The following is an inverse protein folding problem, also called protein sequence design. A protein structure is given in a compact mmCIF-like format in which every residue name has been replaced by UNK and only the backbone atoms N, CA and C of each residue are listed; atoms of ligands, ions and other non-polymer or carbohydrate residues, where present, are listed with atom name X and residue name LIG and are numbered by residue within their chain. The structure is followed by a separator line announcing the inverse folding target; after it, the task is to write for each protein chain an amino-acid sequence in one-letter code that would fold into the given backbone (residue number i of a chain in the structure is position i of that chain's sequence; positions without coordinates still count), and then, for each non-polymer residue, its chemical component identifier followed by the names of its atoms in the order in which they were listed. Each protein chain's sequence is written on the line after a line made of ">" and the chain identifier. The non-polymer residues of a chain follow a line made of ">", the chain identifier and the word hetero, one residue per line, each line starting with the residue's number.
data_IF_804843950953
#
_entry.id   IF_804843950953
#
_cell.length_a   1.000
_cell.length_b   1.000
_cell.length_c   1.000
_cell.angle_alpha   90.00
_cell.angle_beta   90.00
_cell.angle_gamma   90.00
#
_symmetry.space_group_name_H-M   'P 1'
#
loop_
_entity.id
_entity.type
_entity.pdbx_description
1 polymer ?
#
# COMPACT_ATOMS: atom_id res chain seq x y z
N UNK A 1 -20.29 -40.19 -19.82
CA UNK A 1 -19.97 -38.93 -18.66
C UNK A 1 -21.14 -39.20 -17.18
N UNK A 2 -20.16 -39.18 -16.17
CA UNK A 2 -20.69 -39.69 -14.71
C UNK A 2 -21.41 -38.50 -14.40
N UNK A 3 -21.98 -39.46 -13.57
CA UNK A 3 -23.26 -38.32 -12.97
C UNK A 3 -22.82 -37.14 -12.08
N UNK A 4 -21.96 -37.32 -11.65
CA UNK A 4 -21.09 -35.65 -11.03
C UNK A 4 -21.18 -34.65 -11.81
N UNK A 5 -20.67 -34.87 -13.22
CA UNK A 5 -20.71 -33.50 -14.26
C UNK A 5 -21.91 -33.53 -14.51
N UNK A 6 -23.00 -34.17 -14.52
CA UNK A 6 -24.35 -33.40 -14.64
C UNK A 6 -24.99 -32.52 -13.49
N UNK A 7 -24.34 -33.01 -12.19
CA UNK A 7 -24.65 -32.35 -10.88
C UNK A 7 -24.16 -30.73 -11.42
N UNK A 8 -22.81 -30.92 -11.29
CA UNK A 8 -22.04 -29.34 -11.47
C UNK A 8 -22.69 -28.42 -12.49
N UNK A 9 -22.81 -29.18 -13.52
CA UNK A 9 -23.50 -28.31 -14.54
C UNK A 9 -25.20 -27.70 -14.75
N UNK A 10 -25.60 -28.39 -13.53
CA UNK A 10 -27.08 -28.21 -13.15
C UNK A 10 -26.88 -26.92 -11.95
N UNK A 11 -25.87 -26.76 -10.93
CA UNK A 11 -26.10 -25.78 -10.33
C UNK A 11 -25.20 -24.45 -10.86
N UNK A 12 -24.65 -24.34 -11.85
CA UNK A 12 -23.79 -23.18 -12.25
C UNK A 12 -25.40 -22.28 -13.41
N UNK A 13 -26.45 -22.77 -13.40
CA UNK A 13 -27.05 -22.50 -14.22
C UNK A 13 -28.54 -21.70 -13.96
N UNK A 14 -28.90 -21.68 -12.19
CA UNK A 14 -29.02 -20.84 -11.30
C UNK A 14 -29.20 -19.24 -10.65
N UNK A 15 -28.01 -18.95 -11.18
CA UNK A 15 -26.85 -17.94 -10.49
C UNK A 15 -27.18 -15.94 -11.64
N UNK A 16 -28.14 -16.62 -12.13
CA UNK A 16 -28.60 -15.03 -13.39
C UNK A 16 -29.79 -14.56 -13.78
N UNK A 17 -30.14 -14.50 -12.49
CA UNK A 17 -31.53 -13.73 -12.72
C UNK A 17 -31.22 -12.70 -11.51
N UNK A 18 -30.59 -11.78 -10.81
CA UNK A 18 -30.68 -11.13 -10.02
C UNK A 18 -31.00 -9.50 -10.96
N UNK A 19 -32.24 -9.00 -10.38
CA UNK A 19 -32.72 -7.94 -11.30
C UNK A 19 -31.80 -6.83 -10.67
N UNK A 20 -31.19 -5.73 -11.78
CA UNK A 20 -30.59 -4.46 -11.48
C UNK A 20 -31.81 -3.76 -11.41
N UNK A 21 -31.82 -3.41 -9.95
CA UNK A 21 -32.73 -2.07 -9.00
C UNK A 21 -31.30 -0.93 -9.42
N UNK A 22 -31.74 -0.14 -9.91
CA UNK A 22 -30.73 1.15 -10.17
C UNK A 22 -31.93 2.07 -8.66
N UNK A 23 -30.69 2.05 -7.59
CA UNK A 23 -31.18 2.63 -6.17
C UNK A 23 -30.66 4.10 -6.47
N UNK A 24 -31.09 4.93 -7.04
CA UNK A 24 -30.43 6.26 -7.40
C UNK A 24 -30.24 6.53 -5.51
N UNK A 25 -29.11 6.63 -5.09
CA UNK A 25 -28.65 6.98 -3.89
C UNK A 25 -28.87 8.52 -3.64
N UNK A 26 -29.52 9.40 -3.20
CA UNK A 26 -29.88 10.50 -3.47
C UNK A 26 -28.98 10.84 -2.13
N UNK A 27 -27.79 11.96 -1.95
CA UNK A 27 -26.76 12.23 -1.07
C UNK A 27 -27.87 13.08 -0.10
N UNK A 28 -28.78 13.26 0.91
CA UNK A 28 -28.81 13.58 1.76
C UNK A 28 -28.09 14.19 2.62
N UNK A 29 -27.44 15.43 2.35
CA UNK A 29 -26.50 16.45 3.53
C UNK A 29 -27.37 17.03 4.48
N UNK A 30 -27.84 15.86 5.73
CA UNK A 30 -27.77 16.81 6.82
C UNK A 30 -27.07 16.67 8.28
N UNK A 31 -26.31 17.62 8.19
CA UNK A 31 -25.58 18.51 9.25
C UNK A 31 -26.17 19.11 10.18
N UNK A 32 -26.58 18.09 11.08
CA UNK A 32 -27.00 18.41 12.55
C UNK A 32 -26.46 17.75 13.56
N UNK A 33 -24.83 18.35 14.08
CA UNK A 33 -24.51 18.66 15.29
C UNK A 33 -24.27 17.13 16.43
N UNK A 34 -23.48 16.96 16.35
CA UNK A 34 -22.63 16.50 17.64
C UNK A 34 -21.13 17.04 17.72
N UNK A 35 -20.54 18.02 18.75
CA UNK A 35 -19.32 18.24 18.72
C UNK A 35 -18.78 16.78 19.31
N UNK A 36 -17.46 16.44 18.68
CA UNK A 36 -16.70 15.90 18.86
C UNK A 36 -15.25 16.55 17.84
N UNK A 37 -14.27 17.10 18.31
CA UNK A 37 -13.45 17.50 17.45
C UNK A 37 -13.09 16.78 16.34
N UNK A 38 -13.79 16.55 15.22
CA UNK A 38 -13.49 16.40 14.08
C UNK A 38 -12.09 17.44 13.62
N UNK A 39 -10.91 17.22 13.37
CA UNK A 39 -9.98 17.93 12.94
C UNK A 39 -10.42 18.45 11.38
N UNK A 40 -10.27 19.51 11.12
CA UNK A 40 -10.75 19.97 9.76
C UNK A 40 -9.63 19.33 8.78
N UNK A 41 -10.22 19.00 7.69
CA UNK A 41 -9.19 18.12 6.91
C UNK A 41 -8.02 18.55 6.95
N UNK A 42 -7.61 20.01 6.72
CA UNK A 42 -6.50 21.14 6.46
C UNK A 42 -5.77 20.42 7.65
N UNK A 43 -5.80 20.55 9.21
CA UNK A 43 -5.55 20.24 9.72
C UNK A 43 -4.78 18.88 9.84
N UNK A 44 -5.64 17.97 9.59
CA UNK A 44 -5.46 16.67 9.56
C UNK A 44 -4.18 16.38 8.25
N UNK A 45 -4.30 17.11 7.33
CA UNK A 45 -3.25 17.08 6.17
C UNK A 45 -1.35 17.45 6.76
N UNK A 46 -1.86 18.99 7.78
CA UNK A 46 -0.89 19.70 8.78
C UNK A 46 -0.22 18.73 9.55
N UNK A 47 -0.98 17.36 10.09
CA UNK A 47 -0.09 17.09 11.04
C UNK A 47 0.90 16.67 10.67
N UNK A 48 2.07 16.28 11.49
CA UNK A 48 3.54 16.05 11.35
C UNK A 48 3.46 14.56 10.21
N UNK A 49 2.87 13.84 11.27
CA UNK A 49 2.80 12.16 10.81
C UNK A 49 1.97 12.59 9.11
N UNK A 50 1.36 13.46 8.69
CA UNK A 50 0.52 13.39 7.52
C UNK A 50 2.17 14.27 6.81
N UNK A 51 2.08 14.58 7.34
CA UNK A 51 3.53 15.62 6.54
C UNK A 51 5.12 14.52 6.15
N UNK A 52 5.09 13.73 7.36
CA UNK A 52 6.12 12.40 6.97
C UNK A 52 6.02 11.74 6.08
N UNK A 53 4.56 10.82 6.17
CA UNK A 53 4.16 9.83 5.45
C UNK A 53 4.19 10.63 3.97
N UNK A 54 3.57 11.79 3.48
CA UNK A 54 3.58 12.41 2.33
C UNK A 54 4.66 12.61 1.88
N UNK A 55 6.10 13.01 2.61
CA UNK A 55 7.43 13.27 2.33
C UNK A 55 8.13 11.70 1.67
N UNK A 56 7.92 10.75 2.55
CA UNK A 56 7.98 9.87 2.62
C UNK A 56 7.52 8.77 0.72
N UNK A 57 6.63 8.97 0.44
CA UNK A 57 5.91 8.98 -0.65
C UNK A 57 6.29 9.64 -1.91
N UNK A 58 6.62 11.11 -1.52
CA UNK A 58 7.15 11.86 -2.37
C UNK A 58 8.81 11.62 -2.72
N UNK A 59 9.20 11.41 -2.07
CA UNK A 59 11.24 10.83 -2.46
C UNK A 59 10.91 9.68 -2.99
N UNK A 60 9.81 8.30 -2.84
CA UNK A 60 9.78 7.07 -3.63
C UNK A 60 9.49 7.47 -4.74
N UNK A 61 8.31 8.12 -5.11
CA UNK A 61 7.91 8.57 -6.60
C UNK A 61 8.77 8.90 -7.43
N UNK A 62 9.68 9.98 -6.64
CA UNK A 62 10.78 10.98 -7.16
C UNK A 62 12.17 9.64 -7.92
N UNK A 63 12.08 8.86 -7.00
CA UNK A 63 13.43 7.69 -6.99
C UNK A 63 12.65 7.07 -8.28
N UNK A 64 11.70 6.53 -8.17
CA UNK A 64 11.09 5.45 -9.27
C UNK A 64 11.36 6.49 -10.78
N UNK A 65 10.45 7.40 -10.58
CA UNK A 65 10.25 8.26 -11.91
C UNK A 65 11.80 8.30 -12.49
N UNK A 66 12.54 8.60 -11.67
CA UNK A 66 14.56 8.51 -12.06
C UNK A 66 14.74 7.34 -12.59
N UNK A 67 14.32 5.82 -12.28
CA UNK A 67 14.79 4.50 -12.50
C UNK A 67 14.78 4.69 -14.11
N UNK A 68 15.92 4.02 -14.74
CA UNK A 68 16.26 3.79 -16.10
C UNK A 68 16.17 2.40 -15.79
N UNK A 69 15.33 1.66 -16.97
CA UNK A 69 15.04 -0.12 -16.90
C UNK A 69 15.97 -0.15 -18.02
N UNK A 70 16.90 -1.27 -17.43
CA UNK A 70 17.80 -1.90 -18.29
C UNK A 70 17.09 -3.09 -19.39
N UNK A 71 16.21 -3.59 -19.30
CA UNK A 71 15.15 -4.56 -19.80
C UNK A 71 16.01 -6.18 -19.17
N UNK A 72 16.75 -5.51 -17.98
CA UNK A 72 17.32 -7.28 -16.85
C UNK A 72 16.05 -6.92 -15.81
N UNK A 73 15.11 -8.32 -15.85
CA UNK A 73 14.31 -8.51 -14.40
C UNK A 73 14.69 -8.39 -13.49
N UNK A 74 16.04 -8.52 -13.04
CA UNK A 74 16.55 -9.31 -11.82
C UNK A 74 17.08 -8.01 -11.36
N UNK A 75 18.15 -7.00 -12.25
CA UNK A 75 18.43 -5.57 -12.41
C UNK A 75 17.37 -4.48 -11.87
N UNK A 76 16.65 -4.57 -13.03
CA UNK A 76 15.02 -3.53 -12.60
C UNK A 76 14.75 -3.74 -11.38
N UNK A 77 14.06 -4.90 -11.11
CA UNK A 77 13.74 -5.44 -10.16
C UNK A 77 14.43 -4.44 -8.85
N UNK A 78 15.76 -5.13 -8.82
CA UNK A 78 16.61 -4.84 -7.68
C UNK A 78 16.78 -3.38 -7.24
N UNK A 79 17.11 -2.56 -8.49
CA UNK A 79 17.40 -1.20 -8.64
C UNK A 79 15.68 -0.28 -7.66
N UNK A 80 14.45 -1.13 -8.48
CA UNK A 80 13.30 -0.03 -7.66
C UNK A 80 13.14 -0.74 -7.16
N UNK A 81 12.86 -1.75 -5.91
CA UNK A 81 13.04 -2.56 -4.44
C UNK A 81 13.92 -1.33 -3.43
N UNK A 82 14.50 -0.99 -4.07
CA UNK A 82 15.57 0.05 -2.97
C UNK A 82 15.05 1.13 -2.40
N UNK A 83 14.50 1.77 -3.17
CA UNK A 83 13.76 3.10 -2.96
C UNK A 83 12.18 2.68 -2.42
N UNK A 84 11.64 1.70 -2.65
CA UNK A 84 10.16 1.22 -2.27
C UNK A 84 10.27 0.61 -0.52
N UNK A 85 11.09 0.04 -0.50
CA UNK A 85 11.83 -0.59 0.89
C UNK A 85 12.42 0.67 1.62
N UNK A 86 13.17 1.80 1.34
CA UNK A 86 13.40 2.64 2.07
C UNK A 86 11.94 3.59 2.30
N UNK A 87 11.46 3.97 1.92
CA UNK A 87 9.78 4.22 2.46
C UNK A 87 8.89 3.80 2.91
N UNK A 88 9.01 2.29 2.79
CA UNK A 88 8.13 1.03 3.81
C UNK A 88 9.06 1.85 5.15
N UNK A 89 10.51 2.00 5.47
CA UNK A 89 11.46 2.12 6.25
C UNK A 89 10.67 3.41 7.14
N UNK A 90 10.61 4.71 6.39
CA UNK A 90 10.43 5.80 6.24
C UNK A 90 9.09 5.95 7.25
N UNK A 91 7.74 4.74 6.62
CA UNK A 91 6.60 5.12 7.14
C UNK A 91 7.00 4.63 7.97
N UNK A 92 6.91 3.21 8.59
CA UNK A 92 7.56 2.64 9.50
C UNK A 92 7.75 3.34 10.78
N UNK A 93 8.82 4.72 10.81
CA UNK A 93 9.56 5.23 11.59
C UNK A 93 8.75 6.02 12.29
N UNK A 94 7.58 7.07 11.16
CA UNK A 94 6.64 7.80 11.63
C UNK A 94 5.41 7.10 12.32
N UNK A 95 5.38 5.65 12.38
CA UNK A 95 4.29 5.30 13.30
C UNK A 95 4.96 4.95 14.34
N UNK A 96 6.29 4.87 14.56
CA UNK A 96 7.02 4.23 15.67
C UNK A 96 7.24 5.97 16.52
N UNK A 97 7.49 6.91 15.71
CA UNK A 97 7.12 8.57 16.51
C UNK A 97 5.83 8.96 17.11
N UNK A 98 4.89 8.74 16.15
CA UNK A 98 3.62 9.04 16.26
C UNK A 98 2.48 8.33 16.63
N UNK A 99 2.57 7.01 16.75
CA UNK A 99 1.55 5.90 16.78
C UNK A 99 1.10 5.75 17.92
N UNK A 100 0.23 5.22 18.60
CA UNK A 100 -0.20 4.90 20.14
C UNK A 100 -0.29 3.36 19.56
N UNK A 101 -1.09 2.84 18.64
CA UNK A 101 -1.39 1.17 19.24
C UNK A 101 -0.18 0.66 19.23
N UNK A 102 -0.14 -0.45 19.92
CA UNK A 102 0.87 -1.31 20.11
C UNK A 102 0.94 -2.40 19.55
N UNK A 103 -0.02 -3.01 18.87
CA UNK A 103 0.01 -3.93 17.54
C UNK A 103 1.04 -3.10 16.28
N UNK A 104 0.71 -1.89 16.16
CA UNK A 104 1.01 -1.60 14.90
C UNK A 104 2.38 -0.66 15.41
N UNK A 105 2.51 -0.63 16.46
CA UNK A 105 3.66 -0.45 16.62
C UNK A 105 4.84 -1.34 16.69
N UNK A 106 4.57 -2.42 17.02
CA UNK A 106 5.25 -4.06 17.22
C UNK A 106 5.11 -4.24 15.55
N UNK A 107 4.64 -3.93 14.70
CA UNK A 107 4.70 -4.49 13.29
C UNK A 107 5.49 -3.35 12.58
N UNK A 108 5.51 -1.95 12.58
CA UNK A 108 6.25 -1.13 12.78
C UNK A 108 7.66 -1.63 12.72
N UNK A 109 8.14 -1.82 13.82
CA UNK A 109 9.61 -2.60 14.04
C UNK A 109 9.89 -3.78 13.42
N UNK A 110 8.84 -4.57 12.98
CA UNK A 110 9.30 -5.87 12.07
C UNK A 110 9.48 -5.57 10.60
N UNK A 111 8.85 -4.30 10.34
CA UNK A 111 8.90 -3.58 9.10
C UNK A 111 10.54 -3.08 8.87
N UNK A 112 10.74 -2.33 9.72
CA UNK A 112 12.34 -1.84 9.75
C UNK A 112 13.02 -3.19 9.81
N UNK A 113 13.05 -3.63 10.07
CA UNK A 113 14.40 -4.64 10.46
C UNK A 113 14.31 -5.74 9.71
N UNK A 114 12.87 -5.89 9.14
CA UNK A 114 13.03 -6.76 7.47
C UNK A 114 13.27 -6.19 6.16
N UNK A 115 12.68 -4.78 6.35
CA UNK A 115 13.32 -3.94 5.01
C UNK A 115 14.69 -3.34 5.29
N UNK A 116 15.44 -3.19 6.45
CA UNK A 116 16.74 -2.81 6.08
C UNK A 116 17.74 -3.99 5.92
N UNK A 117 17.36 -5.02 6.05
CA UNK A 117 18.15 -6.64 5.59
C UNK A 117 17.71 -6.80 4.39
N UNK A 118 16.78 -6.01 3.92
CA UNK A 118 16.77 -6.97 2.21
C UNK A 118 17.40 -5.27 1.42
N UNK A 119 17.21 -4.10 1.84
CA UNK A 119 18.42 -3.06 1.36
C UNK A 119 19.53 -4.25 1.64
N UNK A 120 20.31 -4.36 2.49
CA UNK A 120 21.68 -4.71 2.84
C UNK A 120 22.28 -6.06 1.90
N UNK A 121 20.77 -7.12 1.54
CA UNK A 121 21.23 -8.27 0.26
C UNK A 121 21.21 -6.99 -1.27
N UNK A 122 20.50 -6.13 -1.75
CA UNK A 122 20.19 -5.84 -2.67
C UNK A 122 21.15 -4.57 -2.96
N UNK A 123 22.00 -4.02 -1.90
CA UNK A 123 23.13 -3.24 -2.85
C UNK A 123 23.94 -3.82 -3.50
N UNK A 124 25.09 -5.20 -2.62
CA UNK A 124 25.96 -5.69 -2.64
C UNK A 124 25.76 -6.70 -3.87
N UNK A 125 24.48 -6.69 -3.70
CA UNK A 125 24.27 -7.77 -5.71
C UNK A 125 24.21 -6.92 -6.80
N UNK A 126 23.93 -5.55 -7.05
CA UNK A 126 23.87 -4.57 -7.94
C UNK A 126 24.97 -4.59 -8.14
N UNK A 127 25.79 -3.80 -7.12
CA UNK A 127 27.55 -4.13 -7.15
C UNK A 127 28.03 -4.90 -8.22
N UNK A 128 28.13 -6.22 -8.07
CA UNK A 128 28.27 -7.53 -8.98
C UNK A 128 27.70 -7.51 -10.34
N UNK A 129 26.78 -6.58 -10.08
CA UNK A 129 25.60 -6.86 -11.30
C UNK A 129 25.04 -5.37 -12.38
N UNK A 130 26.01 -4.55 -12.50
CA UNK A 130 25.81 -3.19 -12.51
C UNK A 130 25.14 -3.41 -14.03
N UNK A 131 24.05 -1.87 -13.68
CA UNK A 131 23.45 -1.48 -15.19
C UNK A 131 24.41 -1.06 -16.31
N UNK A 132 24.35 -1.63 -17.41
CA UNK A 132 24.70 -1.66 -18.32
C UNK A 132 24.43 -0.28 -19.39
#
# INVERSE_FOLDING_TARGET
>A
MSLMKKIVLALMAAALLATFALETVRAQTDHSGHGTGAMSSTEAADAPASQAYKAAMDKMHSAMSAQKYTGDADVDFAVGMIPHHQAAIDMAKTVLEHGKDPEIRKLAEDIVAAQEREIKQLEPWLEKHPAN
#
